data_IF_176420353184
#
_entry.id   IF_176420353184
#
_cell.length_a   1.000
_cell.length_b   1.000
_cell.length_c   1.000
_cell.angle_alpha   90.00
_cell.angle_beta   90.00
_cell.angle_gamma   90.00
#
_symmetry.space_group_name_H-M   'P 1'
#
loop_
_entity.id
_entity.type
_entity.pdbx_description
1 polymer ?
#
# COMPACT_ATOMS: atom_id res chain seq x y z
N UNK A 1 -51.59 59.87 31.94
CA UNK A 1 -52.59 58.78 32.45
C UNK A 1 -52.40 58.36 30.82
N UNK A 2 -52.30 56.78 30.81
CA UNK A 2 -51.37 56.02 31.33
C UNK A 2 -50.47 55.12 30.39
N UNK A 3 -48.99 54.56 30.44
CA UNK A 3 -48.17 53.48 29.85
C UNK A 3 -49.16 52.39 29.47
N UNK A 4 -48.56 52.04 28.54
CA UNK A 4 -49.27 50.28 27.81
C UNK A 4 -48.28 49.76 27.06
N UNK A 5 -47.21 49.53 27.52
CA UNK A 5 -45.82 48.74 26.45
C UNK A 5 -47.06 47.25 26.05
N UNK A 6 -46.42 47.30 24.44
CA UNK A 6 -46.36 45.69 24.00
C UNK A 6 -45.49 44.78 24.54
N UNK A 7 -45.95 44.10 25.39
CA UNK A 7 -45.22 43.01 25.69
C UNK A 7 -45.30 42.16 24.40
N UNK A 8 -43.90 41.49 24.05
CA UNK A 8 -43.62 40.62 23.12
C UNK A 8 -44.21 39.31 23.37
N UNK A 9 -44.84 38.29 23.01
CA UNK A 9 -44.69 36.69 23.24
C UNK A 9 -43.42 36.43 22.87
N UNK A 10 -42.84 36.04 24.14
CA UNK A 10 -41.58 34.73 24.46
C UNK A 10 -42.67 33.91 23.84
N UNK A 11 -41.93 33.42 22.37
CA UNK A 11 -42.15 32.13 22.42
C UNK A 11 -40.84 31.01 22.92
N UNK A 12 -41.85 30.58 23.85
CA UNK A 12 -41.34 29.53 24.49
C UNK A 12 -40.83 28.19 23.28
N UNK A 13 -39.72 28.19 23.67
CA UNK A 13 -38.76 27.05 22.51
C UNK A 13 -39.64 25.63 23.08
N UNK A 14 -40.47 24.92 22.34
CA UNK A 14 -41.60 23.90 22.83
C UNK A 14 -39.92 23.00 22.25
N UNK A 15 -39.81 22.47 23.47
CA UNK A 15 -38.56 21.31 23.30
C UNK A 15 -39.58 19.99 22.88
N UNK A 16 -39.51 19.75 21.54
CA UNK A 16 -39.88 18.31 21.45
C UNK A 16 -39.31 17.18 21.73
N UNK A 17 -40.06 16.37 23.10
CA UNK A 17 -39.58 15.55 23.51
C UNK A 17 -39.03 14.54 21.99
N UNK A 18 -37.77 14.91 21.80
CA UNK A 18 -37.01 13.64 20.97
C UNK A 18 -37.25 12.40 21.60
N UNK A 19 -37.88 11.77 21.16
CA UNK A 19 -38.27 10.32 22.04
C UNK A 19 -37.07 9.79 22.35
N UNK A 20 -36.65 9.88 23.99
CA UNK A 20 -35.80 9.55 24.72
C UNK A 20 -35.45 7.57 24.57
N UNK A 21 -36.55 7.15 24.18
CA UNK A 21 -36.86 5.98 23.71
C UNK A 21 -36.03 5.41 22.40
N UNK A 22 -36.48 5.99 21.60
CA UNK A 22 -35.56 6.03 19.75
C UNK A 22 -33.72 6.53 20.07
N UNK A 23 -33.53 8.02 20.80
CA UNK A 23 -32.15 7.92 20.95
C UNK A 23 -31.77 6.67 22.10
N UNK A 24 -32.33 5.51 22.63
CA UNK A 24 -31.55 4.71 23.71
C UNK A 24 -31.93 3.52 22.61
N UNK A 25 -32.46 3.46 21.82
CA UNK A 25 -32.26 2.10 21.40
C UNK A 25 -31.18 1.87 20.38
N UNK A 26 -29.80 2.62 20.15
CA UNK A 26 -29.33 2.58 19.49
C UNK A 26 -28.08 1.80 20.77
N UNK A 27 -28.14 2.46 21.76
CA UNK A 27 -27.41 1.74 22.55
C UNK A 27 -27.83 0.48 23.36
N UNK A 28 -29.40 0.58 23.00
CA UNK A 28 -29.72 -1.16 23.75
C UNK A 28 -29.48 -2.04 22.83
N UNK A 29 -29.20 -2.10 21.54
CA UNK A 29 -28.67 -2.49 19.71
C UNK A 29 -27.28 -2.83 20.31
N UNK A 30 -26.76 -1.90 20.78
CA UNK A 30 -25.46 -1.96 21.00
C UNK A 30 -24.71 -2.89 21.91
N UNK A 31 -25.46 -2.89 22.98
CA UNK A 31 -25.68 -3.73 24.16
C UNK A 31 -26.26 -5.30 23.99
N UNK A 32 -26.99 -5.46 23.11
CA UNK A 32 -27.47 -6.90 22.74
C UNK A 32 -26.65 -7.52 21.70
N UNK A 33 -25.65 -6.36 20.77
CA UNK A 33 -24.66 -6.94 19.67
C UNK A 33 -23.26 -7.44 20.66
N UNK A 34 -22.94 -7.00 21.81
CA UNK A 34 -22.46 -7.26 22.84
C UNK A 34 -22.48 -7.98 23.09
N UNK A 35 -23.74 -8.61 23.76
CA UNK A 35 -23.71 -9.46 24.75
C UNK A 35 -23.88 -10.63 23.61
N UNK A 36 -24.36 -10.53 22.67
CA UNK A 36 -24.22 -11.89 21.28
C UNK A 36 -23.24 -12.09 21.06
N UNK A 37 -22.26 -11.17 20.79
CA UNK A 37 -20.21 -11.19 20.70
C UNK A 37 -20.11 -12.48 21.38
N UNK A 38 -20.39 -11.86 22.97
CA UNK A 38 -19.49 -12.69 23.87
C UNK A 38 -20.24 -13.94 24.18
N UNK A 39 -21.61 -14.10 23.71
CA UNK A 39 -22.01 -15.36 23.83
C UNK A 39 -21.69 -16.69 22.92
N UNK A 40 -21.68 -16.36 21.43
CA UNK A 40 -20.94 -16.59 20.81
C UNK A 40 -20.17 -16.33 20.57
N UNK A 41 -18.94 -16.41 21.01
CA UNK A 41 -17.49 -16.10 21.04
C UNK A 41 -17.01 -16.41 19.37
N UNK A 42 -17.81 -16.15 18.28
CA UNK A 42 -17.21 -16.13 17.12
C UNK A 42 -16.06 -16.13 16.52
N UNK A 43 -15.10 -15.85 17.39
CA UNK A 43 -13.07 -15.16 17.25
C UNK A 43 -12.79 -16.78 17.62
N UNK A 44 -13.63 -17.00 18.69
CA UNK A 44 -12.98 -18.82 19.46
C UNK A 44 -12.14 -19.88 18.41
N UNK A 45 -12.92 -20.08 17.15
CA UNK A 45 -12.58 -21.12 16.39
C UNK A 45 -11.42 -20.55 15.30
N UNK A 46 -10.94 -19.22 15.36
CA UNK A 46 -9.99 -19.13 14.70
C UNK A 46 -8.48 -18.77 15.64
N UNK A 47 -8.90 -18.92 16.68
CA UNK A 47 -7.78 -19.11 17.85
C UNK A 47 -7.19 -20.77 17.75
N UNK A 48 -7.70 -21.46 17.24
CA UNK A 48 -7.41 -23.34 17.09
C UNK A 48 -6.65 -23.46 15.67
N UNK A 49 -6.77 -22.13 14.85
CA UNK A 49 -5.58 -22.18 13.65
C UNK A 49 -4.64 -21.52 14.28
N UNK A 50 -2.91 -23.05 13.91
CA UNK A 50 -1.91 -22.58 14.51
C UNK A 50 -1.38 -21.59 13.80
N UNK A 51 -0.23 -20.69 14.86
CA UNK A 51 -0.22 -19.40 13.96
C UNK A 51 0.93 -20.15 12.69
N UNK A 52 0.58 -19.27 11.60
CA UNK A 52 1.39 -19.62 10.77
C UNK A 52 2.61 -18.62 10.50
N UNK A 53 3.56 -19.49 10.30
CA UNK A 53 5.38 -18.67 10.45
C UNK A 53 5.00 -18.58 9.02
N UNK A 54 5.43 -17.49 8.55
CA UNK A 54 5.18 -16.52 7.20
C UNK A 54 6.57 -15.99 7.31
N UNK A 55 7.70 -15.77 6.62
CA UNK A 55 8.79 -14.90 5.93
C UNK A 55 8.07 -14.24 4.33
N UNK A 56 8.54 -13.13 4.41
CA UNK A 56 8.93 -12.37 3.25
C UNK A 56 10.01 -12.05 3.08
N UNK A 57 10.58 -11.93 1.96
CA UNK A 57 11.91 -11.64 0.93
C UNK A 57 11.44 -9.83 0.78
N UNK A 58 11.55 -9.24 1.49
CA UNK A 58 11.41 -7.62 1.08
C UNK A 58 11.86 -6.72 -0.02
N UNK A 59 13.57 -7.37 -0.20
CA UNK A 59 14.60 -6.51 -0.52
C UNK A 59 15.64 -7.80 -1.36
N UNK A 60 16.07 -8.07 -2.30
CA UNK A 60 17.11 -8.70 -2.96
C UNK A 60 18.48 -7.62 -3.54
N UNK A 61 19.62 -7.44 -2.58
CA UNK A 61 20.57 -6.71 -3.73
C UNK A 61 21.73 -7.44 -3.98
N UNK A 62 21.95 -7.37 -5.05
CA UNK A 62 23.37 -8.05 -5.97
C UNK A 62 24.73 -6.96 -5.63
N UNK A 63 25.88 -7.64 -5.16
CA UNK A 63 27.03 -6.98 -5.04
C UNK A 63 28.01 -8.16 -5.61
N UNK A 64 29.21 -7.36 -6.43
CA UNK A 64 30.36 -8.47 -6.99
C UNK A 64 30.23 -9.33 -5.83
N UNK A 65 30.03 -11.12 -6.09
CA UNK A 65 30.40 -11.97 -5.44
C UNK A 65 29.13 -12.18 -4.71
N UNK A 66 28.48 -11.17 -3.96
CA UNK A 66 27.41 -10.97 -2.85
C UNK A 66 26.45 -10.86 -3.12
N UNK A 67 25.43 -11.73 -2.62
CA UNK A 67 23.65 -11.71 -2.70
C UNK A 67 23.70 -11.10 -0.82
N UNK A 68 22.73 -10.00 -1.03
CA UNK A 68 22.13 -9.45 0.57
C UNK A 68 20.90 -9.19 0.96
N UNK A 69 19.99 -9.78 1.36
CA UNK A 69 18.54 -10.14 1.44
C UNK A 69 18.11 -9.80 2.28
N UNK A 70 16.97 -9.01 2.64
CA UNK A 70 16.12 -8.23 3.89
C UNK A 70 15.12 -8.75 3.74
N UNK A 71 15.06 -9.72 4.98
CA UNK A 71 13.86 -10.28 4.98
C UNK A 71 13.30 -10.30 6.36
N UNK A 72 11.54 -10.20 6.24
CA UNK A 72 10.97 -9.80 7.34
C UNK A 72 9.81 -10.96 8.15
N UNK A 73 9.33 -11.41 9.01
CA UNK A 73 8.55 -12.28 9.25
C UNK A 73 7.05 -11.84 9.74
N UNK A 74 6.53 -12.04 8.65
CA UNK A 74 4.83 -11.73 8.43
C UNK A 74 3.84 -12.40 9.70
N UNK A 75 4.71 -13.79 9.93
CA UNK A 75 4.30 -14.64 10.74
C UNK A 75 3.89 -13.85 12.31
N UNK A 76 2.78 -15.08 13.07
CA UNK A 76 2.81 -14.54 14.72
C UNK A 76 3.70 -14.71 15.56
N UNK A 77 4.55 -15.77 15.49
CA UNK A 77 5.83 -15.89 16.13
C UNK A 77 6.60 -15.79 15.66
N UNK A 78 7.87 -15.87 16.67
CA UNK A 78 9.29 -15.43 16.15
C UNK A 78 9.84 -16.46 15.12
N UNK A 79 10.79 -15.99 14.28
CA UNK A 79 10.77 -16.83 13.46
C UNK A 79 12.57 -17.40 13.53
N UNK A 80 13.15 -18.32 13.46
CA UNK A 80 14.60 -18.37 12.60
C UNK A 80 14.82 -19.33 11.87
N UNK A 81 15.98 -18.03 10.95
CA UNK A 81 16.21 -18.78 9.41
C UNK A 81 17.37 -20.27 10.12
N UNK A 82 17.41 -21.83 9.65
CA UNK A 82 18.29 -22.62 9.74
C UNK A 82 19.37 -22.45 8.35
N UNK A 83 18.79 -22.31 7.61
CA UNK A 83 19.84 -22.58 6.09
C UNK A 83 19.29 -22.13 4.93
N UNK A 84 20.07 -21.72 4.34
CA UNK A 84 20.03 -20.71 2.83
C UNK A 84 20.14 -21.67 1.52
N UNK A 85 19.51 -21.57 0.73
CA UNK A 85 19.81 -22.59 -0.84
C UNK A 85 19.71 -21.53 -1.55
N UNK A 86 20.23 -21.74 -2.52
CA UNK A 86 21.07 -21.27 -4.04
C UNK A 86 21.15 -21.70 -4.84
N UNK A 87 20.04 -21.62 -6.07
CA UNK A 87 19.59 -22.68 -6.90
C UNK A 87 19.33 -24.09 -6.44
N UNK A 88 19.30 -24.30 -5.80
CA UNK A 88 19.20 -25.84 -4.83
C UNK A 88 20.05 -26.32 -4.41
N UNK A 89 21.10 -25.31 -3.84
CA UNK A 89 22.31 -25.84 -3.26
C UNK A 89 22.62 -25.29 -2.12
N UNK A 90 22.96 -25.71 -1.08
CA UNK A 90 23.08 -24.89 0.31
C UNK A 90 24.28 -24.60 0.45
N UNK A 91 24.23 -22.97 1.19
CA UNK A 91 25.63 -21.90 1.26
C UNK A 91 25.33 -21.35 2.90
N UNK A 92 26.30 -21.03 3.46
CA UNK A 92 26.89 -20.22 4.56
C UNK A 92 26.48 -19.03 4.45
N UNK A 93 25.89 -18.47 5.07
CA UNK A 93 25.15 -17.33 5.47
C UNK A 93 25.44 -16.74 6.41
N UNK A 94 25.42 -15.50 6.61
CA UNK A 94 25.61 -14.23 7.56
C UNK A 94 24.48 -13.70 7.89
N UNK A 95 23.71 -13.79 8.91
CA UNK A 95 22.80 -12.67 9.61
C UNK A 95 22.94 -11.75 10.45
N UNK A 96 22.28 -10.70 10.74
CA UNK A 96 22.14 -9.38 11.95
C UNK A 96 21.55 -9.77 12.53
N UNK A 97 20.32 -10.72 12.81
CA UNK A 97 19.74 -10.82 14.30
C UNK A 97 18.96 -12.31 13.43
N UNK A 98 19.72 -13.55 14.47
CA UNK A 98 19.19 -14.75 14.10
C UNK A 98 18.02 -14.92 14.47
N UNK A 99 17.29 -14.41 15.57
CA UNK A 99 15.77 -14.72 16.06
C UNK A 99 14.55 -13.29 15.65
N UNK A 100 13.79 -13.26 14.75
CA UNK A 100 12.91 -12.15 13.82
C UNK A 100 11.74 -12.82 15.06
N UNK A 101 11.69 -12.04 15.75
CA UNK A 101 10.14 -11.41 16.16
C UNK A 101 9.12 -10.99 15.02
N UNK A 102 8.34 -11.18 15.33
CA UNK A 102 6.53 -10.43 14.71
C UNK A 102 7.00 -9.23 13.82
N UNK A 103 6.77 -9.08 12.85
CA UNK A 103 7.08 -8.10 11.77
C UNK A 103 9.06 -7.67 11.71
N UNK A 104 9.92 -8.30 12.55
CA UNK A 104 10.73 -8.05 12.97
C UNK A 104 11.94 -8.33 11.32
N UNK A 105 12.86 -7.51 11.12
CA UNK A 105 13.48 -7.28 9.90
C UNK A 105 14.93 -7.65 10.38
N UNK A 106 15.64 -8.82 9.35
CA UNK A 106 16.91 -9.47 9.37
C UNK A 106 17.35 -9.05 7.84
N UNK A 107 18.81 -8.57 8.09
CA UNK A 107 19.75 -8.50 6.59
C UNK A 107 20.11 -9.84 6.41
N UNK A 108 20.50 -10.70 5.76
CA UNK A 108 21.15 -11.72 5.44
C UNK A 108 22.16 -11.61 4.26
N UNK A 109 23.08 -11.80 4.37
CA UNK A 109 24.50 -11.71 3.55
C UNK A 109 25.17 -13.67 3.03
N UNK A 110 24.95 -13.84 2.16
CA UNK A 110 25.45 -14.95 1.87
C UNK A 110 26.57 -14.88 0.10
N UNK A 111 27.58 -15.03 0.40
CA UNK A 111 28.86 -15.02 -0.39
C UNK A 111 29.01 -16.11 -1.88
N UNK A 112 28.13 -15.64 -2.95
CA UNK A 112 27.67 -16.26 -3.65
C UNK A 112 27.98 -15.68 -5.58
N UNK A 113 29.21 -16.40 -6.15
CA UNK A 113 29.64 -15.78 -7.26
C UNK A 113 28.30 -15.81 -8.43
N UNK A 114 27.76 -14.93 -8.14
CA UNK A 114 26.02 -14.97 -9.41
C UNK A 114 27.04 -14.59 -11.18
N UNK A 115 26.29 -14.43 -11.73
CA UNK A 115 26.33 -13.76 -13.06
C UNK A 115 25.21 -13.33 -13.61
N UNK A 116 25.52 -11.99 -13.92
CA UNK A 116 24.46 -11.02 -14.70
C UNK A 116 23.88 -11.80 -15.33
N UNK A 117 22.25 -11.27 -15.85
CA UNK A 117 21.55 -11.92 -16.32
C UNK A 117 20.80 -13.10 -15.93
N UNK A 118 21.56 -13.99 -15.25
CA UNK A 118 21.31 -15.60 -14.94
C UNK A 118 20.05 -15.01 -13.56
N UNK A 119 19.36 -16.10 -13.87
CA UNK A 119 18.26 -16.11 -12.88
C UNK A 119 19.38 -16.84 -11.22
N UNK A 120 18.14 -16.52 -10.04
CA UNK A 120 18.77 -17.24 -9.32
C UNK A 120 17.65 -17.48 -8.21
N UNK A 121 17.27 -18.15 -7.86
CA UNK A 121 16.22 -18.90 -7.01
C UNK A 121 17.05 -19.14 -5.69
N UNK A 122 16.23 -18.48 -5.17
CA UNK A 122 16.70 -18.59 -3.22
C UNK A 122 15.33 -18.95 -2.45
N UNK A 123 16.00 -19.97 -1.74
CA UNK A 123 15.12 -20.80 -0.72
C UNK A 123 15.81 -20.62 0.90
N UNK A 124 14.21 -20.02 1.71
CA UNK A 124 15.22 -19.69 3.09
C UNK A 124 14.15 -21.06 3.84
N UNK A 125 15.28 -21.70 4.29
CA UNK A 125 14.49 -22.96 5.33
C UNK A 125 14.74 -22.21 6.77
N UNK A 126 13.45 -22.40 7.35
CA UNK A 126 13.56 -22.00 9.23
C UNK A 126 13.65 -23.30 10.09
N UNK A 127 14.13 -23.27 11.29
CA UNK A 127 14.21 -24.32 11.84
C UNK A 127 13.27 -24.91 12.54
N UNK A 128 11.67 -24.49 11.71
CA UNK A 128 10.43 -25.40 11.79
C UNK A 128 10.51 -26.09 10.44
N UNK A 129 11.19 -25.84 9.74
CA UNK A 129 11.07 -26.60 8.12
C UNK A 129 10.33 -25.95 7.26
N UNK A 130 9.19 -24.64 7.58
CA UNK A 130 8.70 -23.81 6.54
C UNK A 130 9.95 -23.44 5.63
N UNK A 131 9.50 -23.50 4.42
CA UNK A 131 10.39 -23.24 3.33
C UNK A 131 9.87 -21.69 2.64
N UNK A 132 10.71 -20.64 2.16
CA UNK A 132 10.05 -19.34 1.24
C UNK A 132 11.06 -19.49 0.41
N UNK A 133 10.42 -19.38 -0.73
CA UNK A 133 11.20 -19.09 -2.20
C UNK A 133 11.33 -17.69 -2.78
N UNK A 134 12.30 -17.04 -3.15
CA UNK A 134 11.76 -16.08 -3.76
C UNK A 134 13.09 -16.17 -5.09
N UNK A 135 12.53 -16.28 -6.64
CA UNK A 135 13.51 -16.10 -7.86
C UNK A 135 13.49 -14.73 -8.09
N UNK A 136 14.51 -15.19 -8.35
CA UNK A 136 15.56 -13.26 -8.92
C UNK A 136 15.48 -13.69 -10.64
N UNK A 137 14.49 -13.65 -11.44
CA UNK A 137 14.72 -14.02 -12.91
C UNK A 137 15.95 -13.34 -13.45
N UNK A 138 16.17 -12.23 -13.29
CA UNK A 138 17.41 -11.89 -13.89
C UNK A 138 18.32 -10.64 -13.51
N UNK A 139 19.35 -11.57 -12.33
CA UNK A 139 20.28 -10.89 -11.58
C UNK A 139 20.89 -9.60 -11.85
N UNK A 140 20.98 -8.75 -11.26
CA UNK A 140 21.63 -7.35 -11.64
C UNK A 140 22.35 -6.27 -11.06
N UNK A 141 23.71 -6.10 -10.87
CA UNK A 141 24.48 -5.58 -10.24
C UNK A 141 23.30 -4.01 -9.86
N UNK A 142 23.13 -4.29 -8.09
CA UNK A 142 22.43 -3.29 -7.83
C UNK A 142 23.23 -2.33 -7.69
N UNK A 143 22.69 -0.81 -8.14
CA UNK A 143 23.24 0.67 -8.25
C UNK A 143 23.55 1.16 -7.16
N UNK A 144 24.79 1.70 -6.91
CA UNK A 144 24.97 2.39 -5.55
C UNK A 144 24.44 3.61 -6.03
N UNK A 145 24.75 4.35 -4.64
CA UNK A 145 24.20 5.56 -4.69
C UNK A 145 25.38 6.68 -4.82
N UNK A 146 25.58 6.70 -6.25
CA UNK A 146 26.12 7.16 -7.02
C UNK A 146 25.90 9.07 -7.51
N UNK A 147 26.67 9.76 -7.77
CA UNK A 147 26.59 11.53 -7.75
C UNK A 147 25.71 11.37 -9.37
N UNK A 148 26.34 10.42 -9.41
CA UNK A 148 25.89 10.48 -11.40
C UNK A 148 24.37 9.76 -11.74
N UNK A 149 24.33 9.20 -10.47
CA UNK A 149 23.04 8.31 -10.64
C UNK A 149 21.66 9.25 -9.82
N UNK A 150 22.41 10.12 -8.93
CA UNK A 150 21.36 11.14 -8.15
C UNK A 150 21.53 12.06 -9.50
N UNK A 151 22.33 12.41 -10.44
CA UNK A 151 22.13 13.31 -11.61
C UNK A 151 21.11 12.79 -12.88
N UNK A 152 21.17 12.18 -12.71
CA UNK A 152 20.15 11.01 -13.60
C UNK A 152 18.64 11.12 -13.12
N UNK A 153 18.38 10.25 -11.84
CA UNK A 153 17.24 10.89 -11.54
C UNK A 153 17.14 12.10 -10.72
N UNK A 154 17.51 13.19 -10.65
CA UNK A 154 16.69 14.34 -10.59
C UNK A 154 16.98 15.44 -11.97
N UNK A 155 17.44 14.83 -13.05
CA UNK A 155 17.17 15.08 -14.47
C UNK A 155 15.60 14.28 -14.86
N UNK A 156 15.73 13.21 -14.65
CA UNK A 156 14.44 12.52 -15.18
C UNK A 156 13.33 13.08 -14.28
N UNK A 157 13.60 13.22 -12.98
CA UNK A 157 11.93 14.11 -11.89
C UNK A 157 11.71 15.42 -12.81
N UNK A 158 13.08 16.56 -12.94
CA UNK A 158 12.44 17.26 -14.11
C UNK A 158 11.83 17.04 -15.27
N UNK A 159 12.45 15.94 -15.86
CA UNK A 159 11.47 15.83 -16.98
C UNK A 159 10.46 15.34 -16.96
N UNK A 160 9.67 14.76 -15.82
CA UNK A 160 8.51 14.01 -15.40
C UNK A 160 7.69 15.36 -14.55
N UNK A 161 8.33 16.36 -13.84
CA UNK A 161 7.48 17.01 -12.96
C UNK A 161 7.80 18.33 -13.45
N UNK A 162 8.57 19.34 -13.51
CA UNK A 162 9.25 20.10 -13.53
C UNK A 162 8.43 20.81 -15.40
N UNK A 163 9.16 20.31 -16.07
CA UNK A 163 9.10 20.34 -17.77
C UNK A 163 7.42 20.64 -17.99
N UNK A 164 6.88 19.64 -17.70
CA UNK A 164 5.43 19.22 -17.81
C UNK A 164 4.33 20.69 -17.50
N UNK A 165 5.03 21.09 -16.26
CA UNK A 165 4.52 22.14 -15.44
C UNK A 165 4.44 23.86 -16.25
N UNK A 166 5.61 23.59 -16.74
CA UNK A 166 6.38 24.82 -17.24
C UNK A 166 5.74 24.73 -18.71
N UNK A 167 5.37 23.72 -19.47
CA UNK A 167 4.91 23.85 -21.00
C UNK A 167 3.57 24.18 -20.37
N UNK A 168 2.71 23.88 -19.73
CA UNK A 168 1.15 23.78 -19.18
C UNK A 168 0.89 24.94 -19.34
N UNK A 169 2.06 26.07 -18.39
CA UNK A 169 1.46 27.42 -18.16
C UNK A 169 2.59 28.42 -18.95
N UNK A 170 3.06 27.67 -19.81
CA UNK A 170 3.51 28.26 -21.10
C UNK A 170 2.35 28.70 -22.43
N UNK A 171 1.54 27.77 -22.44
CA UNK A 171 -0.07 27.22 -23.06
C UNK A 171 -1.54 28.51 -22.22
N UNK A 172 -1.08 28.71 -20.87
CA UNK A 172 -1.96 29.77 -20.37
C UNK A 172 -2.35 30.58 -21.14
N UNK A 173 -1.58 31.68 -21.28
CA UNK A 173 -1.79 32.66 -22.31
C UNK A 173 -2.86 33.03 -23.68
N UNK A 174 -2.09 31.75 -24.16
CA UNK A 174 -3.35 31.14 -25.48
C UNK A 174 -4.48 30.55 -25.12
N UNK A 175 -4.97 29.40 -23.82
CA UNK A 175 -5.83 29.34 -23.58
C UNK A 175 -6.84 30.40 -22.80
N UNK A 176 -6.12 31.09 -22.29
CA UNK A 176 -7.08 32.32 -21.98
C UNK A 176 -7.40 33.22 -22.93
N UNK A 177 -6.64 33.63 -24.33
CA UNK A 177 -7.48 34.32 -25.39
C UNK A 177 -8.61 33.11 -26.47
N UNK A 178 -8.54 31.78 -25.76
CA UNK A 178 -9.51 30.60 -26.60
C UNK A 178 -10.76 31.18 -26.18
N UNK A 179 -11.28 31.37 -27.30
CA UNK A 179 -13.26 31.57 -27.11
C UNK A 179 -14.35 30.93 -26.47
N UNK A 180 -15.16 30.85 -26.54
CA UNK A 180 -16.33 29.56 -25.69
C UNK A 180 -16.35 27.93 -27.11
N UNK A 181 -15.97 28.93 -28.11
CA UNK A 181 -16.28 27.95 -29.31
C UNK A 181 -15.01 26.99 -29.24
N UNK A 182 -14.03 27.74 -28.90
CA UNK A 182 -12.38 26.37 -29.21
C UNK A 182 -12.78 26.03 -28.27
N UNK A 183 -13.18 25.87 -26.25
CA UNK A 183 -13.20 25.32 -25.61
C UNK A 183 -14.48 24.23 -25.75
N UNK A 184 -15.34 24.89 -26.42
CA UNK A 184 -16.44 23.67 -26.59
C UNK A 184 -16.27 22.35 -27.64
N UNK A 185 -15.18 23.27 -28.41
CA UNK A 185 -14.92 21.88 -29.40
C UNK A 185 -14.03 20.80 -28.89
N UNK A 186 -12.87 21.42 -28.22
CA UNK A 186 -12.20 20.16 -27.48
C UNK A 186 -12.73 19.52 -26.28
N UNK A 187 -13.54 20.02 -25.65
CA UNK A 187 -14.97 19.58 -24.51
C UNK A 187 -15.23 18.39 -25.24
N UNK A 188 -15.87 18.80 -26.60
CA UNK A 188 -16.99 17.82 -27.52
C UNK A 188 -16.08 16.55 -28.20
N UNK A 189 -14.26 17.05 -28.65
CA UNK A 189 -13.25 15.94 -28.69
C UNK A 189 -13.19 15.11 -27.72
N UNK A 190 -12.91 15.46 -26.64
CA UNK A 190 -12.22 14.44 -25.32
C UNK A 190 -13.74 13.64 -24.97
N UNK A 191 -14.95 14.50 -25.05
CA UNK A 191 -15.85 13.44 -24.81
C UNK A 191 -16.23 12.09 -25.89
N UNK A 192 -15.90 12.66 -27.16
CA UNK A 192 -15.62 11.55 -28.18
C UNK A 192 -14.93 10.82 -28.00
N UNK A 193 -13.78 10.93 -27.55
CA UNK A 193 -12.52 10.25 -27.71
C UNK A 193 -13.06 9.39 -26.52
N UNK A 194 -13.72 9.79 -25.16
CA UNK A 194 -13.84 9.02 -24.06
C UNK A 194 -14.98 7.85 -24.19
N UNK A 195 -15.51 8.33 -25.06
CA UNK A 195 -17.35 7.15 -25.37
C UNK A 195 -16.48 6.19 -26.47
N UNK A 196 -15.51 6.76 -27.52
CA UNK A 196 -14.71 5.62 -28.24
C UNK A 196 -14.10 4.67 -27.60
N UNK A 197 -12.93 5.23 -26.54
CA UNK A 197 -12.97 4.15 -25.46
C UNK A 197 -13.71 3.33 -24.59
N UNK A 198 -14.54 3.78 -24.18
CA UNK A 198 -15.55 3.24 -23.66
C UNK A 198 -16.02 2.09 -24.72
N UNK A 199 -16.34 2.24 -25.79
CA UNK A 199 -17.14 1.19 -26.86
C UNK A 199 -15.61 -0.06 -27.03
N UNK A 200 -14.52 0.63 -27.21
CA UNK A 200 -13.35 -0.34 -28.26
C UNK A 200 -12.98 -1.24 -26.05
N UNK A 201 -12.87 -0.83 -25.18
CA UNK A 201 -12.68 -1.48 -24.22
C UNK A 201 -13.63 -2.48 -24.17
N UNK A 202 -14.71 -1.76 -23.91
CA UNK A 202 -16.18 -3.14 -24.25
C UNK A 202 -16.22 -4.29 -24.77
N UNK A 203 -15.97 -3.60 -26.67
CA UNK A 203 -15.50 -4.47 -27.55
C UNK A 203 -14.40 -5.58 -27.25
N UNK A 204 -13.70 -5.37 -26.84
CA UNK A 204 -12.65 -5.89 -26.29
C UNK A 204 -12.56 -7.19 -25.00
N UNK A 205 -13.55 -6.48 -24.04
CA UNK A 205 -13.64 -7.30 -23.03
C UNK A 205 -14.73 -8.03 -22.71
N UNK A 206 -15.38 -8.46 -24.45
CA UNK A 206 -16.42 -9.61 -24.66
C UNK A 206 -15.80 -10.82 -25.61
#
# INVERSE_FOLDING_TARGET
MGVGQRTAPTEAAEARPINLLRALAPFLLIVVMVALFLAFDPVGGLRDVPPAEALSVDRVTFQPDLITLTVRNDGADPVRIAQVQLNGAFWSYAISDANLPRLGTATLTVSYPWEPGLPVEIVLVTSTGLTASHTVEAAALTPGVDGSTLAVYTLLGIYMGVVPVAIGLLWYPALRRAGPRSVTFFLALTLGLLAFLLVDTVAEGV
#
